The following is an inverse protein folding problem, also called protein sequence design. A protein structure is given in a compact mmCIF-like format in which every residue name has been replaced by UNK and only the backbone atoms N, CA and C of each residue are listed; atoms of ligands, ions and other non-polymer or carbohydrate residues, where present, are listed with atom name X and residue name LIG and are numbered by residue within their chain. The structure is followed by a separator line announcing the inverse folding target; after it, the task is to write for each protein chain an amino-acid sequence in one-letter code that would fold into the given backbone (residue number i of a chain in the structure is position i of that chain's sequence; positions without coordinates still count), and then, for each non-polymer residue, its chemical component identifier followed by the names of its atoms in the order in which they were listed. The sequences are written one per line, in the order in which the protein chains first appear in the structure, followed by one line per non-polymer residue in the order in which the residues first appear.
data_IF_475721061990
#
_entry.id   IF_475721061990
#
_cell.length_a   1.000
_cell.length_b   1.000
_cell.length_c   1.000
_cell.angle_alpha   90.00
_cell.angle_beta   90.00
_cell.angle_gamma   90.00
#
_symmetry.space_group_name_H-M   'P 1'
#
loop_
_entity.id
_entity.type
_entity.pdbx_description
1 polymer ?
#
# COMPACT_ATOMS: atom_id res chain seq x y z
N UNK A 1 1.11 -3.54 -7.34
CA UNK A 1 2.40 -4.55 -7.44
C UNK A 1 3.17 -4.49 -6.26
N UNK A 2 3.76 -5.67 -5.80
CA UNK A 2 4.77 -5.92 -4.17
C UNK A 2 5.73 -6.13 -5.17
N UNK A 3 6.63 -5.80 -5.12
CA UNK A 3 8.05 -6.11 -6.06
C UNK A 3 8.60 -7.15 -4.80
N UNK A 4 9.57 -7.96 -5.29
CA UNK A 4 10.79 -8.83 -4.98
C UNK A 4 11.36 -8.44 -3.95
N UNK A 5 12.24 -8.51 -3.31
CA UNK A 5 13.11 -7.79 -2.53
C UNK A 5 14.36 -7.85 -2.98
N UNK A 6 15.00 -8.58 -3.75
CA UNK A 6 15.99 -9.11 -4.68
C UNK A 6 16.72 -8.84 -5.78
N UNK A 7 15.92 -6.94 -5.84
CA UNK A 7 16.97 -6.61 -7.11
C UNK A 7 17.49 -5.95 -6.09
N UNK A 8 18.59 -6.36 -5.95
CA UNK A 8 20.24 -5.31 -5.97
C UNK A 8 20.78 -4.22 -6.76
N UNK A 9 20.63 -3.20 -6.55
CA UNK A 9 20.97 -2.21 -7.24
C UNK A 9 21.51 -2.51 -8.74
N UNK A 10 21.62 -2.05 -9.73
CA UNK A 10 21.80 -2.16 -10.72
C UNK A 10 21.41 -0.38 -11.16
N UNK A 11 22.26 0.81 -10.97
CA UNK A 11 22.05 1.79 -11.30
C UNK A 11 22.11 2.25 -13.09
N UNK A 12 21.35 2.88 -13.18
CA UNK A 12 21.25 3.40 -14.66
C UNK A 12 21.69 5.23 -14.87
N UNK A 13 22.43 5.20 -15.73
CA UNK A 13 22.94 6.60 -15.63
C UNK A 13 21.89 7.87 -15.90
N UNK A 14 22.77 8.94 -15.51
CA UNK A 14 22.15 10.31 -15.40
C UNK A 14 21.28 10.23 -16.28
N UNK A 15 20.24 10.73 -15.83
CA UNK A 15 19.03 11.52 -16.39
C UNK A 15 18.33 13.11 -15.58
N UNK A 16 18.21 13.65 -16.27
CA UNK A 16 18.24 14.83 -15.94
C UNK A 16 16.84 14.79 -15.69
N UNK A 17 15.82 15.06 -14.45
CA UNK A 17 14.34 15.31 -14.57
C UNK A 17 14.09 16.17 -13.39
N UNK A 18 13.62 17.66 -13.39
CA UNK A 18 13.43 18.30 -12.16
C UNK A 18 12.25 17.92 -11.62
N UNK A 19 11.82 17.19 -10.94
CA UNK A 19 10.66 17.05 -9.91
C UNK A 19 11.25 16.80 -8.65
N UNK A 20 10.65 17.64 -7.40
CA UNK A 20 11.27 17.33 -5.95
C UNK A 20 12.69 17.45 -5.66
N UNK A 21 12.64 18.97 -5.25
CA UNK A 21 14.06 19.50 -4.72
C UNK A 21 14.16 19.19 -3.53
N UNK A 22 13.25 18.77 -2.81
CA UNK A 22 13.60 18.21 -1.07
C UNK A 22 14.03 16.64 -1.57
N UNK A 23 13.75 15.88 -2.06
CA UNK A 23 14.31 14.33 -2.55
C UNK A 23 15.61 14.26 -3.39
N UNK A 24 15.47 15.28 -4.01
CA UNK A 24 16.97 15.74 -4.49
C UNK A 24 18.21 16.35 -3.57
N UNK A 25 17.71 17.08 -2.78
CA UNK A 25 18.78 17.46 -1.56
C UNK A 25 18.92 16.16 -0.82
N UNK A 26 18.28 15.63 -0.51
CA UNK A 26 17.83 14.39 1.24
C UNK A 26 18.91 13.17 -0.06
N UNK A 27 18.95 12.99 -1.09
CA UNK A 27 19.99 11.88 -2.22
C UNK A 27 21.19 13.11 -2.27
N UNK A 28 21.21 13.75 -2.51
CA UNK A 28 22.72 14.65 -2.55
C UNK A 28 23.25 14.86 -1.36
N UNK A 29 22.75 14.78 0.07
CA UNK A 29 23.18 15.03 1.15
C UNK A 29 23.61 13.44 1.41
N UNK A 30 23.19 12.08 1.60
CA UNK A 30 23.96 10.89 1.92
C UNK A 30 22.95 9.78 1.16
N UNK A 31 23.17 8.92 0.34
CA UNK A 31 22.53 7.87 -0.70
C UNK A 31 22.24 6.59 0.55
N UNK A 32 23.54 6.26 1.36
CA UNK A 32 23.66 5.50 2.00
C UNK A 32 22.51 5.51 3.29
N UNK A 33 21.87 7.55 3.52
CA UNK A 33 21.21 7.46 4.34
C UNK A 33 19.71 6.64 3.93
N UNK A 34 19.18 7.45 2.96
CA UNK A 34 18.10 7.39 2.56
C UNK A 34 17.95 5.67 1.89
N UNK A 35 18.81 4.91 1.51
CA UNK A 35 18.64 3.44 1.57
C UNK A 35 18.90 2.74 3.03
N UNK A 36 19.22 3.11 3.69
CA UNK A 36 19.12 2.36 5.36
C UNK A 36 17.61 2.74 5.85
N UNK A 37 16.83 4.25 5.22
CA UNK A 37 15.49 4.68 5.83
C UNK A 37 14.37 3.68 5.13
N UNK A 38 14.92 2.97 3.50
CA UNK A 38 13.79 2.76 2.94
C UNK A 38 14.03 0.92 3.60
N UNK A 39 15.37 0.60 4.12
CA UNK A 39 15.56 -0.56 4.46
C UNK A 39 14.85 -0.74 5.86
N UNK A 40 15.00 0.06 6.95
CA UNK A 40 13.96 0.04 8.16
C UNK A 40 12.67 -0.06 7.97
N UNK A 41 12.26 1.38 6.95
CA UNK A 41 10.36 1.29 6.55
C UNK A 41 9.85 0.02 5.28
N UNK A 42 10.95 -1.04 5.69
CA UNK A 42 10.52 -2.26 4.57
C UNK A 42 10.41 -3.48 6.07
N UNK A 43 11.28 -3.10 7.11
CA UNK A 43 11.10 -4.22 8.13
C UNK A 43 10.31 -3.73 8.95
N UNK A 44 9.73 -2.37 8.81
CA UNK A 44 8.03 -2.13 9.47
C UNK A 44 6.74 -2.34 8.54
N UNK A 45 7.02 -2.51 7.44
CA UNK A 45 6.47 -2.76 6.72
C UNK A 45 4.79 -4.10 6.90
N UNK A 46 5.51 -4.96 7.44
CA UNK A 46 5.22 -5.90 8.04
C UNK A 46 4.13 -6.04 9.36
N UNK A 47 5.07 -5.32 10.33
CA UNK A 47 4.86 -5.16 11.53
C UNK A 47 3.02 -3.87 11.60
N UNK A 48 3.34 -3.50 10.46
CA UNK A 48 2.38 -2.27 10.61
C UNK A 48 1.16 -3.27 9.82
N UNK A 49 1.20 -4.09 8.79
CA UNK A 49 -0.02 -5.08 8.71
C UNK A 49 -0.32 -6.30 10.04
N UNK A 50 0.47 -6.59 11.03
CA UNK A 50 -0.01 -7.64 11.97
C UNK A 50 -0.70 -6.51 12.80
N UNK A 51 0.09 -5.21 12.96
CA UNK A 51 -0.88 -4.61 13.98
C UNK A 51 -2.27 -4.17 13.32
N UNK A 52 -2.69 -3.83 12.10
CA UNK A 52 -3.64 -3.46 11.14
C UNK A 52 -4.69 -4.94 11.56
N UNK A 53 -3.83 -5.98 11.32
CA UNK A 53 -4.85 -6.94 11.88
C UNK A 53 -5.71 -6.91 12.92
N UNK A 54 -4.93 -6.99 14.33
CA UNK A 54 -5.22 -6.69 15.37
C UNK A 54 -5.99 -5.52 15.48
N UNK A 55 -5.61 -4.92 15.27
CA UNK A 55 -6.70 -3.18 14.73
C UNK A 55 -8.28 -3.42 14.77
N UNK A 56 -8.13 -4.15 13.46
CA UNK A 56 -9.69 -4.37 12.76
C UNK A 56 -10.53 -5.68 13.49
N UNK A 57 -9.91 -6.33 13.80
CA UNK A 57 -10.25 -7.67 14.94
C UNK A 57 -10.90 -6.61 16.13
N UNK A 58 -10.44 -5.79 16.79
CA UNK A 58 -10.96 -5.27 17.59
C UNK A 58 -11.72 -4.15 17.36
N UNK A 59 -12.27 -3.81 16.14
CA UNK A 59 -12.81 -2.96 15.07
C UNK A 59 -14.70 -4.03 15.10
N UNK A 60 -13.67 -5.01 14.66
CA UNK A 60 -15.08 -6.05 14.70
C UNK A 60 -15.55 -6.43 15.87
N UNK A 61 -15.15 -6.82 16.50
CA UNK A 61 -15.60 -6.85 17.85
C UNK A 61 -16.75 -5.87 18.72
N UNK A 62 -16.00 -4.42 18.45
CA UNK A 62 -16.86 -3.30 18.67
C UNK A 62 -17.97 -2.89 17.85
N UNK A 63 -17.91 -3.59 16.93
CA UNK A 63 -19.23 -3.88 15.71
C UNK A 63 -19.82 -4.93 16.16
N UNK A 64 -19.53 -5.86 16.38
CA UNK A 64 -20.55 -6.86 17.15
C UNK A 64 -21.18 -6.79 18.26
N UNK A 65 -21.00 -5.42 19.01
CA UNK A 65 -21.76 -4.42 20.24
C UNK A 65 -21.21 -5.44 21.61
N UNK A 66 -20.18 -6.01 21.63
CA UNK A 66 -20.07 -6.55 23.10
C UNK A 66 -19.53 -5.82 24.12
N UNK A 67 -20.72 -5.45 24.73
CA UNK A 67 -20.86 -4.62 26.11
C UNK A 67 -19.47 -4.49 27.31
N UNK A 68 -19.47 -5.91 27.42
CA UNK A 68 -18.34 -6.35 28.07
C UNK A 68 -17.05 -5.38 28.21
N UNK A 69 -16.62 -5.47 26.78
CA UNK A 69 -14.99 -5.26 26.54
C UNK A 69 -14.70 -3.71 25.94
N UNK A 70 -16.68 -3.27 25.08
CA UNK A 70 -16.30 -2.15 24.53
C UNK A 70 -14.50 -1.05 24.82
N UNK A 71 -15.07 -0.22 26.20
CA UNK A 71 -14.10 0.61 26.53
C UNK A 71 -12.52 0.45 26.08
N UNK A 72 -12.22 -1.19 26.96
CA UNK A 72 -10.71 -1.57 26.75
C UNK A 72 -10.52 -1.68 25.07
N UNK A 73 -11.18 -2.34 24.84
CA UNK A 73 -10.93 -2.93 23.28
C UNK A 73 -11.35 -1.61 22.05
N UNK A 74 -11.67 -0.28 22.43
CA UNK A 74 -12.06 0.73 21.99
C UNK A 74 -10.72 1.53 21.94
N UNK A 75 -10.29 1.64 23.29
CA UNK A 75 -8.76 2.30 23.64
C UNK A 75 -7.60 1.58 22.84
N UNK A 76 -7.60 -0.02 23.09
CA UNK A 76 -6.14 -0.56 22.04
C UNK A 76 -6.41 -0.37 20.67
N UNK A 77 -8.25 -0.21 19.92
CA UNK A 77 -7.75 -0.11 18.78
C UNK A 77 -7.62 1.32 18.05
N UNK A 78 -7.79 2.63 19.24
CA UNK A 78 -7.26 3.79 18.84
C UNK A 78 -5.55 3.57 18.91
N UNK A 79 -5.20 3.21 19.83
CA UNK A 79 -3.86 3.18 20.20
C UNK A 79 -2.96 2.59 19.17
N UNK A 80 -3.14 1.00 18.74
CA UNK A 80 -2.83 0.60 17.54
C UNK A 80 -2.97 1.08 15.92
N UNK A 81 -4.67 2.17 15.83
CA UNK A 81 -4.28 3.23 14.87
C UNK A 81 -3.02 4.05 14.71
N UNK A 82 -2.78 5.38 16.16
CA UNK A 82 -1.40 5.78 16.40
C UNK A 82 -0.28 5.38 16.28
N UNK A 83 -0.15 3.83 16.58
CA UNK A 83 1.26 2.94 16.29
C UNK A 83 1.42 3.10 14.76
N UNK A 84 0.58 2.64 14.19
CA UNK A 84 0.62 2.66 12.86
C UNK A 84 0.98 3.85 12.01
N UNK A 85 0.35 4.40 12.70
CA UNK A 85 0.93 6.05 11.84
C UNK A 85 1.93 5.84 12.10
N UNK A 86 2.55 6.03 13.23
CA UNK A 86 4.25 6.14 13.66
C UNK A 86 5.05 5.42 12.66
N UNK A 87 4.50 3.84 12.41
CA UNK A 87 5.08 3.08 11.01
C UNK A 87 5.16 3.13 9.91
N UNK A 88 4.32 4.11 9.55
CA UNK A 88 4.41 4.67 8.17
C UNK A 88 4.96 5.73 7.82
N UNK A 89 5.40 6.54 9.28
CA UNK A 89 5.99 7.70 9.07
C UNK A 89 7.06 7.53 7.74
N UNK A 90 6.98 8.90 6.49
CA UNK A 90 8.43 8.72 5.84
C UNK A 90 7.96 7.57 4.41
N UNK A 91 6.81 7.12 4.28
CA UNK A 91 6.33 6.79 3.18
C UNK A 91 6.73 7.09 1.95
N UNK A 92 6.05 8.44 2.41
CA UNK A 92 6.40 9.59 1.17
C UNK A 92 7.71 9.53 0.36
N UNK A 93 8.92 9.11 1.10
CA UNK A 93 10.15 8.92 0.13
C UNK A 93 10.18 7.51 -0.93
N UNK A 94 9.15 6.73 -0.77
CA UNK A 94 9.19 5.93 -1.45
C UNK A 94 8.55 6.34 -3.17
N UNK A 95 8.87 7.53 -2.74
CA UNK A 95 7.98 7.98 -4.29
C UNK A 95 9.03 8.07 -5.18
N UNK A 96 10.23 7.88 -5.20
CA UNK A 96 11.78 7.50 -6.15
C UNK A 96 11.02 6.15 -6.98
N UNK A 97 11.02 5.28 -6.14
CA UNK A 97 10.86 3.67 -6.29
C UNK A 97 9.40 3.84 -7.28
N UNK A 98 8.58 4.03 -6.43
CA UNK A 98 7.22 4.56 -7.24
C UNK A 98 6.97 5.23 -8.18
N UNK A 99 7.99 6.15 -8.68
CA UNK A 99 8.40 6.62 -9.77
C UNK A 99 9.13 5.99 -10.92
N UNK A 100 9.73 5.42 -10.83
CA UNK A 100 10.48 4.44 -11.81
C UNK A 100 9.81 2.92 -12.00
N UNK A 101 8.86 2.51 -11.06
CA UNK A 101 7.50 1.65 -11.25
C UNK A 101 6.83 2.21 -12.32
N UNK A 102 6.06 3.27 -12.25
CA UNK A 102 5.29 4.15 -13.14
C UNK A 102 5.90 4.53 -14.05
N UNK A 103 7.33 5.27 -14.34
CA UNK A 103 7.67 5.14 -15.52
C UNK A 103 7.97 3.84 -16.95
N UNK A 104 8.19 2.67 -15.63
CA UNK A 104 8.56 1.45 -16.71
C UNK A 104 7.14 0.66 -17.49
N UNK A 105 5.95 1.75 -16.65
CA UNK A 105 4.71 1.32 -17.08
C UNK A 105 4.60 1.42 -18.52
N UNK A 106 3.43 0.86 -19.51
CA UNK A 106 3.47 0.50 -21.07
C UNK A 106 3.12 2.12 -21.51
N UNK A 107 3.72 2.75 -22.27
CA UNK A 107 3.05 4.15 -22.78
C UNK A 107 1.70 4.15 -23.32
N UNK A 108 1.09 5.21 -22.58
CA UNK A 108 -0.58 5.85 -22.71
C UNK A 108 -1.14 5.54 -21.36
N UNK A 109 -2.28 5.39 -21.04
CA UNK A 109 -3.04 5.78 -20.68
C UNK A 109 -2.78 4.81 -19.02
N UNK A 110 -2.22 3.51 -18.82
CA UNK A 110 -1.56 2.82 -17.96
C UNK A 110 0.03 3.94 -17.69
N UNK A 111 0.58 4.11 -18.24
CA UNK A 111 1.53 5.13 -17.17
C UNK A 111 1.06 6.35 -16.69
N UNK A 112 0.02 7.41 -17.66
CA UNK A 112 -0.54 8.12 -16.89
C UNK A 112 -1.01 8.10 -15.79
N UNK A 113 -2.31 6.60 -15.34
CA UNK A 113 -2.56 6.49 -14.23
C UNK A 113 -1.48 6.33 -13.15
N UNK A 114 -0.29 5.39 -13.22
CA UNK A 114 0.44 4.89 -12.90
C UNK A 114 0.73 6.27 -12.29
N UNK A 115 1.31 7.16 -12.81
CA UNK A 115 2.07 8.38 -12.73
C UNK A 115 1.02 9.54 -11.84
N UNK A 116 -0.13 9.38 -11.90
CA UNK A 116 -1.54 9.78 -11.31
C UNK A 116 -1.09 9.98 -9.72
N UNK A 117 -1.59 8.13 -9.69
CA UNK A 117 -1.49 6.79 -8.55
C UNK A 117 -0.29 7.42 -7.30
N UNK A 118 0.85 7.94 -7.87
CA UNK A 118 1.96 8.26 -7.38
C UNK A 118 2.28 9.21 -6.88
N UNK A 119 1.49 10.47 -7.59
CA UNK A 119 1.71 11.90 -7.67
C UNK A 119 0.06 11.82 -6.42
N UNK A 120 -0.44 11.71 -6.34
CA UNK A 120 -1.46 11.72 -5.48
C UNK A 120 -1.77 10.84 -4.10
N UNK A 121 -0.82 9.57 -4.13
CA UNK A 121 0.29 8.96 -3.04
C UNK A 121 1.29 9.16 -2.76
N UNK A 122 2.17 10.41 -2.67
CA UNK A 122 2.83 10.96 -2.35
C UNK A 122 2.45 11.80 -1.33
N UNK A 123 1.38 12.84 -1.99
CA UNK A 123 0.94 14.25 -1.39
C UNK A 123 -0.18 13.42 -0.26
N UNK A 124 -0.56 12.35 -0.30
CA UNK A 124 -1.05 11.33 0.67
C UNK A 124 -0.31 10.99 1.80
N UNK A 125 0.78 10.85 1.51
CA UNK A 125 1.52 10.13 2.69
C UNK A 125 2.47 11.22 3.30
N UNK A 126 2.65 11.84 2.45
CA UNK A 126 2.96 13.55 3.25
C UNK A 126 2.10 14.06 4.15
N UNK A 127 0.72 14.33 3.97
CA UNK A 127 -0.10 14.43 4.46
C UNK A 127 -0.58 14.20 5.77
N UNK A 128 -0.49 12.52 5.79
CA UNK A 128 -0.87 11.22 6.69
C UNK A 128 0.36 11.65 7.64
N UNK A 129 1.72 12.22 7.64
CA UNK A 129 2.76 12.04 8.50
C UNK A 129 2.52 13.47 8.78
N UNK A 130 1.65 14.94 8.37
CA UNK A 130 1.72 16.16 8.83
C UNK A 130 0.54 16.35 9.91
N UNK A 131 -0.59 15.11 9.71
CA UNK A 131 -2.05 15.18 10.93
C UNK A 131 -1.12 14.56 11.92
N UNK A 132 -0.53 13.48 11.53
CA UNK A 132 0.10 12.82 12.74
C UNK A 132 0.57 13.72 13.37
N UNK A 133 1.55 14.55 12.76
CA UNK A 133 2.90 15.49 13.95
C UNK A 133 1.27 16.43 14.51
N UNK A 134 0.35 17.09 13.89
CA UNK A 134 -0.78 17.92 14.60
C UNK A 134 -1.57 17.18 15.77
N UNK A 135 -2.03 15.45 15.56
CA UNK A 135 -2.23 14.97 16.54
C UNK A 135 -1.44 14.87 18.03
N UNK A 136 -0.27 15.15 18.10
CA UNK A 136 0.71 14.73 18.74
C UNK A 136 1.19 16.18 19.55
N UNK A 137 0.83 17.18 18.65
CA UNK A 137 1.31 19.06 19.36
C UNK A 137 2.25 18.77 18.86
N UNK A 138 3.18 18.45 17.72
CA UNK A 138 4.21 18.53 17.34
C UNK A 138 4.29 19.83 16.03
N UNK A 139 3.06 20.06 15.70
CA UNK A 139 2.86 20.70 14.24
C UNK A 139 1.49 21.96 14.92
N UNK A 140 0.64 22.53 14.02
CA UNK A 140 -0.59 23.65 14.12
C UNK A 140 -1.59 22.52 14.40
N UNK A 141 -2.26 22.89 15.35
CA UNK A 141 -3.46 21.79 15.02
C UNK A 141 -4.81 22.29 14.18
N UNK A 142 -4.47 22.96 13.15
CA UNK A 142 -5.39 23.42 12.07
C UNK A 142 -5.10 22.49 10.82
N UNK A 143 -3.83 21.80 10.68
CA UNK A 143 -3.65 20.75 9.95
C UNK A 143 -4.59 19.56 10.08
N UNK A 144 -4.30 19.14 11.33
CA UNK A 144 -5.23 18.28 11.69
C UNK A 144 -6.75 18.02 11.03
N UNK A 145 -7.14 19.17 10.66
CA UNK A 145 -8.75 19.21 9.51
C UNK A 145 -8.77 18.68 8.38
N UNK A 146 -7.20 18.77 7.88
CA UNK A 146 -6.96 18.10 6.62
C UNK A 146 -7.20 16.44 6.63
N UNK A 147 -7.67 15.44 7.57
CA UNK A 147 -7.03 14.27 7.41
C UNK A 147 -8.51 13.51 6.75
N UNK A 148 -9.36 13.86 6.53
CA UNK A 148 -10.41 14.12 5.14
C UNK A 148 -9.90 14.00 3.90
N UNK A 149 -9.40 15.38 3.26
CA UNK A 149 -8.67 15.35 2.42
C UNK A 149 -7.27 14.24 1.84
N UNK A 150 -6.57 14.09 2.80
CA UNK A 150 -5.60 12.76 2.68
C UNK A 150 -6.71 11.51 2.57
N UNK A 151 -7.11 11.55 3.17
CA UNK A 151 -8.08 9.90 2.85
C UNK A 151 -8.91 10.35 1.73
N UNK A 152 -9.14 11.40 0.97
CA UNK A 152 -9.87 11.79 -0.74
C UNK A 152 -8.29 11.23 -1.79
N UNK A 153 -7.16 11.40 -1.18
CA UNK A 153 -6.06 11.42 -1.75
C UNK A 153 -5.94 9.90 -1.78
N UNK A 154 -5.84 9.07 -0.46
CA UNK A 154 -6.04 7.78 -0.55
C UNK A 154 -7.37 7.34 -1.77
N UNK A 155 -8.06 7.81 -1.81
CA UNK A 155 -9.48 7.06 -2.67
C UNK A 155 -9.04 6.97 -4.22
N UNK A 156 -8.56 8.19 -3.97
CA UNK A 156 -8.03 8.85 -5.77
C UNK A 156 -7.22 7.87 -6.05
N UNK A 157 -5.81 7.24 -5.03
CA UNK A 157 -5.01 6.63 -5.73
C UNK A 157 -5.44 5.19 -6.02
N UNK A 158 -6.37 4.73 -5.35
CA UNK A 158 -7.20 3.40 -5.66
C UNK A 158 -8.43 3.21 -6.99
N UNK A 159 -8.89 4.51 -7.60
CA UNK A 159 -9.07 4.35 -8.56
C UNK A 159 -8.48 4.81 -10.01
N UNK A 160 -7.07 4.94 -9.82
CA UNK A 160 -6.01 4.76 -10.59
C UNK A 160 -5.27 3.47 -10.84
N UNK A 161 -4.92 3.06 -9.13
CA UNK A 161 -4.93 1.41 -8.99
C UNK A 161 -5.14 0.15 -8.92
N UNK A 162 -6.35 0.44 -9.21
CA UNK A 162 -7.81 -0.89 -9.42
C UNK A 162 -7.87 -1.27 -11.32
N UNK A 163 -7.58 -0.20 -11.94
CA UNK A 163 -7.62 -0.80 -13.54
C UNK A 163 -6.46 -1.66 -13.71
N UNK A 164 -5.11 -0.74 -13.51
CA UNK A 164 -3.70 -1.22 -13.63
C UNK A 164 -3.97 -2.84 -12.98
N UNK A 165 -4.46 -2.76 -11.64
CA UNK A 165 -4.24 -4.69 -11.37
C UNK A 165 -4.75 -5.55 -11.91
N UNK A 166 -5.97 -4.52 -12.53
CA UNK A 166 -7.07 -5.31 -13.82
C UNK A 166 -6.70 -6.05 -14.48
N UNK A 167 -5.70 -4.95 -15.69
CA UNK A 167 -4.58 -5.07 -16.93
C UNK A 167 -4.01 -6.17 -16.35
N UNK A 168 -3.13 -5.84 -15.17
CA UNK A 168 -1.80 -7.19 -14.76
C UNK A 168 -2.46 -8.46 -14.51
N UNK A 169 -3.86 -8.30 -13.86
CA UNK A 169 -4.82 -9.85 -14.42
C UNK A 169 -4.59 -10.31 -15.60
N UNK A 170 -5.51 -9.36 -16.35
CA UNK A 170 -5.50 -10.24 -17.90
C UNK A 170 -4.38 -10.62 -18.29
N UNK A 171 -3.06 -9.71 -18.31
CA UNK A 171 -1.88 -10.16 -18.73
C UNK A 171 -1.15 -11.39 -18.00
N UNK A 172 -1.44 -11.40 -16.69
CA UNK A 172 -0.99 -12.71 -16.20
C UNK A 172 -2.05 -14.11 -16.66
N UNK A 173 -2.75 -13.58 -16.50
CA UNK A 173 -3.80 -14.75 -17.12
C UNK A 173 -3.69 -14.72 -19.03
N UNK A 174 -3.30 -14.12 -19.37
CA UNK A 174 -2.65 -14.39 -21.37
C UNK A 174 -1.69 -15.08 -20.91
N UNK A 175 -0.71 -14.92 -20.26
CA UNK A 175 0.78 -15.41 -20.46
C UNK A 175 0.61 -16.70 -19.36
N UNK A 176 -0.69 -17.40 -18.62
CA UNK A 176 -0.59 -18.69 -18.14
C UNK A 176 -1.18 -19.54 -19.04
N UNK A 177 -2.14 -18.67 -19.59
CA UNK A 177 -2.33 -19.87 -20.80
C UNK A 177 -1.38 -19.98 -22.47
N UNK A 178 -0.69 -19.19 -22.47
CA UNK A 178 -0.04 -19.44 -23.43
C UNK A 178 1.23 -20.40 -23.18
N UNK A 179 1.45 -20.75 -21.75
CA UNK A 179 2.46 -21.66 -20.87
C UNK A 179 1.72 -22.83 -21.49
N UNK A 180 3.08 -23.69 -21.75
CA UNK A 180 2.96 -24.93 -21.72
C UNK A 180 3.60 -25.81 -20.75
N UNK A 181 2.78 -26.45 -20.17
CA UNK A 181 2.94 -27.04 -18.80
C UNK A 181 3.99 -28.65 -18.87
N UNK A 182 3.76 -28.98 -19.96
CA UNK A 182 4.84 -29.71 -20.41
C UNK A 182 6.16 -29.57 -20.98
N UNK A 183 5.92 -28.32 -21.52
CA UNK A 183 7.50 -28.06 -22.45
C UNK A 183 7.94 -27.05 -21.47
N UNK A 184 7.15 -26.33 -20.73
CA UNK A 184 8.04 -25.57 -19.68
C UNK A 184 7.30 -25.69 -18.05
N UNK A 185 7.63 -26.74 -17.29
CA UNK A 185 6.60 -26.32 -16.04
C UNK A 185 7.06 -25.07 -15.24
N UNK A 186 8.77 -25.13 -15.08
CA UNK A 186 9.12 -24.19 -14.50
C UNK A 186 8.67 -22.61 -14.73
N UNK A 187 8.40 -22.05 -16.02
CA UNK A 187 7.66 -21.22 -16.23
C UNK A 187 5.99 -20.80 -15.85
N UNK A 188 5.16 -22.48 -16.53
CA UNK A 188 4.13 -22.54 -15.61
C UNK A 188 3.42 -22.01 -14.81
N UNK A 189 5.13 -22.70 -13.83
CA UNK A 189 4.63 -22.95 -12.05
C UNK A 189 4.77 -21.30 -11.98
N UNK A 190 4.98 -20.59 -12.84
CA UNK A 190 5.82 -19.18 -12.32
C UNK A 190 4.91 -18.02 -12.57
N UNK A 191 3.91 -18.15 -13.99
CA UNK A 191 3.10 -17.62 -14.25
C UNK A 191 1.66 -17.95 -13.15
N UNK A 192 1.60 -19.33 -12.74
CA UNK A 192 0.47 -19.83 -11.80
C UNK A 192 0.48 -18.59 -10.21
N UNK A 193 2.23 -19.10 -10.25
CA UNK A 193 2.79 -17.71 -9.04
C UNK A 193 1.91 -16.25 -9.04
N UNK A 194 2.52 -16.16 -10.71
CA UNK A 194 2.58 -14.64 -10.67
C UNK A 194 0.85 -14.13 -11.13
N UNK A 195 0.24 -15.14 -11.66
CA UNK A 195 -1.51 -14.75 -11.25
C UNK A 195 -1.84 -14.79 -10.09
N UNK A 196 -1.90 -15.30 -8.99
CA UNK A 196 -2.18 -15.67 -7.31
C UNK A 196 -1.79 -14.71 -7.37
N UNK A 197 -0.65 -13.79 -7.12
CA UNK A 197 -0.06 -12.66 -6.32
C UNK A 197 -0.61 -11.56 -7.07
N UNK A 198 -0.94 -11.50 -8.50
CA UNK A 198 -1.91 -10.56 -8.83
C UNK A 198 -3.34 -10.17 -8.27
N UNK A 199 -3.84 -11.87 -8.54
CA UNK A 199 -5.80 -11.95 -7.60
C UNK A 199 -5.60 -11.08 -6.20
N UNK A 200 -4.40 -11.77 -5.80
CA UNK A 200 -4.34 -10.93 -4.00
C UNK A 200 -4.04 -9.57 -4.08
N UNK A 201 -3.47 -9.09 -5.14
CA UNK A 201 -2.99 -7.63 -5.09
C UNK A 201 -4.85 -7.13 -5.29
N UNK A 202 -5.45 -7.75 -5.89
CA UNK A 202 -6.61 -6.84 -6.44
C UNK A 202 -7.65 -7.29 -5.60
N UNK A 203 -8.18 -8.47 -5.13
CA UNK A 203 -9.15 -8.59 -3.65
C UNK A 203 -8.79 -7.63 -2.52
N UNK A 204 -7.01 -7.23 -2.16
CA UNK A 204 -6.96 -6.23 -1.43
C UNK A 204 -7.16 -5.14 -1.76
N UNK A 205 -6.92 -4.63 -3.08
CA UNK A 205 -7.61 -3.33 -3.88
C UNK A 205 -9.05 -3.05 -3.35
N UNK A 206 -9.46 -4.11 -3.97
CA UNK A 206 -10.87 -3.94 -3.67
C UNK A 206 -11.62 -3.25 -2.31
N UNK A 207 -10.76 -4.38 -1.18
CA UNK A 207 -10.95 -4.01 0.05
C UNK A 207 -11.09 -2.88 0.41
N UNK A 208 -9.18 -2.02 -0.02
CA UNK A 208 -9.05 -0.74 0.20
C UNK A 208 -9.50 0.08 -0.41
N UNK A 209 -10.48 -0.09 -1.61
CA UNK A 209 -11.51 0.88 -2.30
C UNK A 209 -12.67 1.15 -1.00
N UNK A 210 -13.17 0.31 -1.15
CA UNK A 210 -14.34 0.07 0.25
C UNK A 210 -13.96 0.93 1.54
N UNK A 211 -13.09 0.89 1.74
CA UNK A 211 -12.80 0.95 2.98
C UNK A 211 -11.97 2.55 2.89
N UNK A 212 -11.64 2.95 2.01
CA UNK A 212 -10.94 4.73 1.37
C UNK A 212 -12.61 5.27 1.02
N UNK A 213 -13.34 4.35 0.92
CA UNK A 213 -14.87 5.53 0.24
C UNK A 213 -15.51 5.86 1.80
N UNK A 214 -15.66 4.74 2.46
CA UNK A 214 -15.84 5.09 3.47
C UNK A 214 -15.60 6.18 4.97
N UNK A 215 -14.07 5.97 4.41
CA UNK A 215 -12.91 7.16 5.01
C UNK A 215 -13.72 8.78 4.87
N UNK A 216 -13.09 9.06 3.32
CA UNK A 216 -13.32 10.01 2.44
C UNK A 216 -14.86 10.68 2.01
N UNK A 217 -15.73 9.59 1.59
CA UNK A 217 -16.85 9.93 1.70
C UNK A 217 -18.37 9.20 2.21
N UNK A 218 -17.87 8.69 3.50
CA UNK A 218 -19.00 7.50 3.98
C UNK A 218 -19.71 7.09 3.26
N UNK A 219 -19.92 6.33 2.06
CA UNK A 219 -20.53 5.45 1.12
C UNK A 219 -19.83 4.26 1.06
N UNK A 220 -20.63 3.15 0.82
CA UNK A 220 -22.04 3.18 0.70
C UNK A 220 -22.95 2.74 1.64
N UNK A 221 -22.29 2.64 2.85
CA UNK A 221 -23.08 2.46 4.18
C UNK A 221 -22.33 2.15 5.43
N UNK A 222 -23.16 3.19 5.73
CA UNK A 222 -22.48 3.48 7.06
C UNK A 222 -22.18 3.01 8.07
N UNK A 223 -21.76 1.06 7.57
CA UNK A 223 -21.87 0.08 8.79
C UNK A 223 -19.78 0.14 9.26
N UNK A 224 -20.47 0.12 10.40
CA UNK A 224 -18.51 -0.45 11.24
C UNK A 224 -18.66 -1.56 11.38
N UNK A 225 -19.38 -2.64 10.78
CA UNK A 225 -19.05 -3.81 10.72
C UNK A 225 -18.29 -4.25 9.12
N UNK A 226 -18.35 -3.51 8.27
CA UNK A 226 -17.83 -3.00 7.05
C UNK A 226 -16.53 -2.58 6.93
N UNK A 227 -16.26 -1.44 8.01
CA UNK A 227 -15.22 -1.18 7.60
C UNK A 227 -14.35 -1.95 8.46
N UNK A 228 -14.78 -3.11 9.17
CA UNK A 228 -13.56 -3.85 10.26
C UNK A 228 -13.40 -4.91 9.02
N UNK A 229 -14.23 -5.47 8.06
CA UNK A 229 -14.19 -6.67 7.33
C UNK A 229 -12.67 -6.04 5.95
N UNK A 230 -13.27 -5.05 5.54
CA UNK A 230 -12.71 -4.50 4.88
C UNK A 230 -11.24 -3.88 5.19
N UNK A 231 -10.86 -3.55 5.99
CA UNK A 231 -9.65 -3.51 6.74
C UNK A 231 -8.73 -4.61 6.97
N UNK A 232 -9.60 -5.72 7.44
CA UNK A 232 -9.01 -7.36 8.01
C UNK A 232 -8.93 -8.19 6.54
N UNK A 233 -9.60 -7.87 5.73
CA UNK A 233 -9.11 -8.23 4.13
C UNK A 233 -7.88 -8.01 3.84
N UNK A 234 -8.01 -6.40 3.59
CA UNK A 234 -6.93 -6.28 3.37
C UNK A 234 -5.33 -6.24 3.76
N UNK A 235 -5.95 -5.92 4.95
CA UNK A 235 -4.83 -5.92 5.79
C UNK A 235 -4.04 -7.65 5.69
N UNK A 236 -4.46 -8.34 5.50
CA UNK A 236 -4.29 -10.23 5.55
C UNK A 236 -3.79 -10.58 4.37
N UNK A 237 -4.38 -9.73 3.11
CA UNK A 237 -3.99 -10.12 1.77
C UNK A 237 -2.30 -9.52 1.75
N UNK A 238 -2.42 -8.45 2.46
CA UNK A 238 -1.25 -7.78 2.66
C UNK A 238 0.18 -8.82 2.78
N UNK A 239 -0.31 -9.26 4.12
CA UNK A 239 0.62 -10.20 4.84
C UNK A 239 0.75 -11.14 4.18
N UNK A 240 0.28 -11.69 3.38
CA UNK A 240 0.06 -12.91 2.72
C UNK A 240 0.93 -12.91 1.47
N UNK A 241 0.96 -11.56 1.02
CA UNK A 241 1.99 -10.98 -0.33
C UNK A 241 3.10 -11.12 0.61
N UNK A 242 3.89 -10.79 1.92
CA UNK A 242 4.83 -10.22 2.12
C UNK A 242 5.29 -11.49 3.06
N UNK A 243 4.59 -12.91 3.27
CA UNK A 243 4.94 -13.96 3.86
C UNK A 243 5.36 -15.44 3.11
N UNK A 244 4.96 -14.60 1.36
CA UNK A 244 5.29 -15.68 0.48
C UNK A 244 4.84 -17.05 0.82
N UNK A 245 3.94 -17.46 1.12
CA UNK A 245 3.42 -19.56 1.23
C UNK A 245 4.02 -19.76 0.20
N UNK A 246 4.37 -21.17 -0.14
CA UNK A 246 4.55 -22.06 -1.24
C UNK A 246 4.00 -21.98 -2.55
N UNK A 247 2.80 -21.64 -2.94
CA UNK A 247 1.97 -21.15 -3.81
C UNK A 247 2.50 -19.83 -4.62
N UNK A 248 2.47 -19.15 -3.46
CA UNK A 248 2.95 -17.66 -3.98
C UNK A 248 4.84 -17.49 -4.28
N UNK A 249 5.36 -18.61 -4.29
CA UNK A 249 7.08 -18.69 -4.55
C UNK A 249 7.64 -19.20 -5.73
N UNK A 250 8.33 -18.32 -6.56
CA UNK A 250 8.54 -18.71 -7.68
C UNK A 250 9.30 -20.20 -7.58
N UNK A 251 9.73 -20.76 -8.60
CA UNK A 251 10.42 -21.90 -8.83
C UNK A 251 11.55 -21.05 -9.53
N UNK A 252 12.93 -21.72 -8.87
CA UNK A 252 14.26 -20.91 -9.24
C UNK A 252 14.28 -21.25 -10.61
#
# INVERSE_FOLDING_TARGET
MIYPVDVVLKAPAQSKLMALPLLYLLQSLDKTFLDRVLAVLGHTDGRDKTVKIVQYFCKLALALNQAKYKPLIGTLAKQLSGARRVMRLGKSLKVVNNSLDALAEPAGWQRTAAMLSVGAGTVGDLGDDLCWASDMALAPSWIGAYDKWVDRLWFFTLCCDLPLNTCAILDARAALLACDPEVDPVAYHNCQVKLASVTVSQIKAVADFFHATRLAFNWPTASTGQDAVCGLVSASCSLLKMWKPAFLTKAP
#
